data_IF_775255927235
#
_entry.id   IF_775255927235
#
_cell.length_a   1.000
_cell.length_b   1.000
_cell.length_c   1.000
_cell.angle_alpha   90.00
_cell.angle_beta   90.00
_cell.angle_gamma   90.00
#
_symmetry.space_group_name_H-M   'P 1'
#
loop_
_entity.id
_entity.type
_entity.pdbx_description
1 polymer ?
#
# COMPACT_ATOMS: atom_id res chain seq x y z
N UNK A 1 -1.22 12.16 -21.79
CA UNK A 1 0.11 13.29 -20.99
C UNK A 1 1.15 12.70 -20.95
N UNK A 2 1.99 11.96 -20.10
CA UNK A 2 3.56 11.60 -20.32
C UNK A 2 4.44 12.26 -21.25
N UNK A 3 3.79 12.03 -22.66
CA UNK A 3 4.58 12.92 -23.53
C UNK A 3 4.48 14.07 -23.52
N UNK A 4 3.48 14.88 -23.82
CA UNK A 4 3.24 16.42 -23.37
C UNK A 4 3.75 16.75 -22.47
N UNK A 5 4.26 16.19 -20.92
CA UNK A 5 4.52 16.39 -20.07
C UNK A 5 6.60 16.18 -20.27
N UNK A 6 6.53 15.11 -20.69
CA UNK A 6 7.92 15.04 -21.34
C UNK A 6 8.87 15.92 -22.39
N UNK A 7 7.54 16.65 -23.24
CA UNK A 7 7.93 18.28 -24.41
C UNK A 7 8.04 19.29 -23.19
N UNK A 8 7.40 19.33 -22.07
CA UNK A 8 7.79 20.36 -21.50
C UNK A 8 8.76 20.68 -20.54
N UNK A 9 9.36 19.22 -20.33
CA UNK A 9 10.61 19.00 -19.77
C UNK A 9 11.33 19.37 -20.34
N UNK A 10 11.99 18.96 -21.70
CA UNK A 10 12.77 19.18 -23.07
C UNK A 10 12.92 20.00 -23.18
N UNK A 11 11.63 21.08 -23.69
CA UNK A 11 11.97 22.67 -23.58
C UNK A 11 12.17 23.37 -22.33
N UNK A 12 12.29 23.07 -21.26
CA UNK A 12 12.72 23.47 -20.03
C UNK A 12 14.00 23.36 -19.89
N UNK A 13 14.63 22.47 -19.89
CA UNK A 13 15.76 21.86 -19.53
C UNK A 13 16.12 20.73 -20.99
N UNK A 14 16.89 21.77 -22.09
CA UNK A 14 17.00 21.21 -23.16
C UNK A 14 18.86 20.36 -23.65
N UNK A 15 19.22 20.65 -22.57
CA UNK A 15 20.58 19.52 -22.23
C UNK A 15 20.65 18.44 -21.17
N UNK A 16 19.35 18.35 -20.96
CA UNK A 16 19.94 17.55 -19.66
C UNK A 16 18.89 16.16 -20.12
N UNK A 17 19.46 15.18 -20.32
CA UNK A 17 19.08 14.06 -20.58
C UNK A 17 19.51 13.28 -19.01
N UNK A 18 18.57 12.80 -18.13
CA UNK A 18 18.40 12.25 -16.81
C UNK A 18 17.86 11.45 -17.06
N UNK A 19 18.52 10.13 -17.49
CA UNK A 19 18.27 8.71 -17.34
C UNK A 19 17.46 7.78 -16.64
N UNK A 20 16.63 7.30 -16.13
CA UNK A 20 16.06 6.24 -14.84
C UNK A 20 17.06 6.06 -14.18
N UNK A 21 17.46 6.17 -12.71
CA UNK A 21 18.18 5.53 -12.22
C UNK A 21 17.54 4.26 -11.84
N UNK A 22 18.61 3.11 -12.36
CA UNK A 22 17.69 1.96 -12.09
C UNK A 22 18.51 1.00 -11.02
N UNK A 23 18.36 0.06 -10.49
CA UNK A 23 18.75 -0.96 -9.54
C UNK A 23 18.57 -2.25 -10.06
N UNK A 24 19.35 -2.77 -11.24
CA UNK A 24 19.50 -3.93 -11.73
C UNK A 24 19.72 -5.39 -10.87
N UNK A 25 20.42 -5.00 -9.74
CA UNK A 25 20.01 -6.35 -8.83
C UNK A 25 18.73 -6.46 -8.15
N UNK A 26 18.11 -4.96 -7.90
CA UNK A 26 16.55 -5.51 -7.03
C UNK A 26 15.81 -6.21 -8.04
N UNK A 27 16.06 -5.53 -9.54
CA UNK A 27 15.25 -6.21 -10.80
C UNK A 27 15.20 -7.57 -10.94
N UNK A 28 16.85 -8.18 -11.08
CA UNK A 28 16.71 -8.91 -10.89
C UNK A 28 16.49 -10.47 -9.98
N UNK A 29 15.99 -9.77 -8.69
CA UNK A 29 15.38 -10.34 -7.65
C UNK A 29 14.00 -10.14 -7.61
N UNK A 30 12.98 -9.12 -8.54
CA UNK A 30 12.07 -9.27 -8.67
C UNK A 30 11.30 -10.39 -9.90
N UNK A 31 12.23 -10.45 -10.71
CA UNK A 31 12.26 -11.74 -11.82
C UNK A 31 12.07 -12.31 -11.10
N UNK A 32 12.89 -13.52 -10.43
CA UNK A 32 12.86 -14.25 -9.86
C UNK A 32 11.93 -14.49 -8.67
N UNK A 33 11.19 -13.66 -8.23
CA UNK A 33 10.28 -13.53 -7.60
C UNK A 33 9.00 -13.86 -8.44
N UNK A 34 8.96 -13.20 -9.29
CA UNK A 34 7.90 -13.04 -10.48
C UNK A 34 8.01 -14.67 -10.80
N UNK A 35 9.22 -15.18 -11.16
CA UNK A 35 8.76 -16.91 -11.64
C UNK A 35 8.54 -17.62 -10.44
N UNK A 36 8.91 -17.57 -9.47
CA UNK A 36 8.32 -18.04 -8.35
C UNK A 36 6.69 -18.16 -7.78
N UNK A 37 6.52 -17.01 -8.41
CA UNK A 37 4.97 -16.85 -8.44
C UNK A 37 4.32 -17.90 -9.94
N UNK A 38 5.06 -18.09 -10.53
CA UNK A 38 4.75 -18.45 -12.09
C UNK A 38 3.67 -17.95 -12.99
N UNK A 39 4.46 -16.43 -12.88
CA UNK A 39 4.14 -15.21 -13.36
C UNK A 39 5.48 -15.03 -14.57
N UNK A 40 4.85 -14.31 -16.04
CA UNK A 40 5.79 -14.40 -16.61
C UNK A 40 6.36 -12.75 -16.04
N UNK A 41 7.97 -12.74 -16.40
CA UNK A 41 8.78 -11.37 -15.86
C UNK A 41 9.18 -10.33 -17.16
N UNK A 42 8.05 -9.66 -17.29
CA UNK A 42 7.65 -8.89 -18.66
C UNK A 42 8.39 -7.61 -18.38
N UNK A 43 9.00 -6.97 -18.90
CA UNK A 43 9.78 -5.65 -18.55
C UNK A 43 8.91 -4.64 -17.67
N UNK A 44 7.77 -4.13 -18.57
CA UNK A 44 6.53 -3.52 -17.88
C UNK A 44 6.02 -3.96 -16.90
N UNK A 45 6.04 -5.39 -16.32
CA UNK A 45 5.72 -5.60 -14.74
C UNK A 45 6.92 -5.17 -13.93
N UNK A 46 8.08 -5.74 -14.35
CA UNK A 46 9.30 -5.37 -13.67
C UNK A 46 8.87 -4.06 -13.11
N UNK A 47 9.35 -3.05 -13.95
CA UNK A 47 8.35 -1.71 -13.99
C UNK A 47 7.92 -1.04 -12.98
N UNK A 48 6.58 -1.74 -12.55
CA UNK A 48 5.52 -1.55 -11.45
C UNK A 48 5.44 -1.45 -10.78
N UNK A 49 6.31 -3.35 -10.42
CA UNK A 49 6.98 -3.47 -9.10
C UNK A 49 8.00 -2.59 -8.30
N UNK A 50 8.99 -2.28 -9.33
CA UNK A 50 10.37 -1.02 -8.54
C UNK A 50 9.38 0.06 -8.65
N UNK A 51 8.63 0.26 -9.47
CA UNK A 51 7.61 2.23 -9.09
C UNK A 51 7.10 1.65 -7.53
N UNK A 52 6.25 0.76 -7.35
CA UNK A 52 5.85 0.95 -6.15
C UNK A 52 7.21 0.46 -4.65
N UNK A 53 7.99 -0.25 -5.02
CA UNK A 53 8.82 -0.12 -4.12
C UNK A 53 9.32 1.56 -3.90
N UNK A 54 9.82 2.08 -4.84
CA UNK A 54 10.20 3.46 -4.79
C UNK A 54 9.00 4.35 -4.52
N UNK A 55 7.82 3.94 -4.67
CA UNK A 55 6.46 5.35 -3.83
C UNK A 55 6.62 4.49 -2.08
N UNK A 56 6.87 3.61 -2.11
CA UNK A 56 6.86 3.16 -0.34
C UNK A 56 8.09 3.57 0.32
N UNK A 57 9.38 3.62 -0.67
CA UNK A 57 10.41 4.49 0.00
C UNK A 57 9.94 6.17 0.54
N UNK A 58 8.68 6.89 -0.22
CA UNK A 58 8.65 8.10 -0.13
C UNK A 58 7.59 8.27 0.59
N UNK A 59 6.48 7.33 0.37
CA UNK A 59 4.96 7.70 1.17
C UNK A 59 4.42 6.23 1.80
N UNK A 60 3.80 6.63 2.72
CA UNK A 60 3.32 5.52 3.64
C UNK A 60 1.57 4.62 3.22
N UNK A 61 1.05 5.51 2.68
CA UNK A 61 0.13 5.70 1.72
C UNK A 61 0.10 5.63 0.53
N UNK A 62 0.04 4.10 -0.70
CA UNK A 62 0.04 4.16 -2.17
C UNK A 62 -1.12 4.08 -2.75
N UNK A 63 -1.48 4.58 -3.48
CA UNK A 63 -2.90 3.85 -4.28
C UNK A 63 -2.36 3.22 -5.64
N UNK A 64 -2.60 1.86 -6.44
CA UNK A 64 -2.54 0.78 -7.09
C UNK A 64 -4.27 1.26 -8.07
N UNK A 65 -4.36 2.10 -9.49
CA UNK A 65 -5.40 2.38 -9.85
C UNK A 65 -5.36 1.54 -11.47
N UNK A 66 -6.68 0.72 -12.10
CA UNK A 66 -6.86 0.48 -12.89
C UNK A 66 -7.73 -0.54 -12.88
N UNK A 67 -8.35 -1.66 -14.09
CA UNK A 67 -9.54 -2.05 -14.19
C UNK A 67 -9.35 -3.61 -13.63
N UNK A 68 -10.04 -4.53 -13.38
CA UNK A 68 -9.80 -5.75 -12.91
C UNK A 68 -9.22 -6.65 -13.97
N UNK A 69 -8.53 -7.71 -13.72
CA UNK A 69 -7.68 -8.25 -14.42
C UNK A 69 -5.82 -7.70 -14.90
N UNK A 70 -6.22 -6.66 -14.50
CA UNK A 70 -4.44 -5.86 -14.76
C UNK A 70 -3.53 -6.37 -14.43
N UNK A 71 -3.65 -7.56 -13.37
CA UNK A 71 -2.69 -7.61 -13.21
C UNK A 71 -2.10 -6.97 -11.34
N UNK A 72 -2.68 -5.86 -11.23
CA UNK A 72 -2.74 -5.16 -10.11
C UNK A 72 -2.57 -5.72 -8.52
N UNK A 73 -3.16 -6.56 -8.38
CA UNK A 73 -2.52 -7.16 -7.06
C UNK A 73 -1.29 -8.45 -7.29
N UNK A 74 -1.04 -8.64 -8.40
CA UNK A 74 0.19 -9.23 -8.69
C UNK A 74 1.39 -8.43 -8.79
N UNK A 75 1.37 -7.17 -8.88
CA UNK A 75 2.47 -6.11 -8.78
C UNK A 75 3.13 -6.08 -7.26
N UNK A 76 2.10 -6.46 -6.34
CA UNK A 76 2.08 -5.82 -4.93
C UNK A 76 2.68 -7.29 -4.67
N UNK A 77 1.61 -8.61 -4.76
CA UNK A 77 2.65 -9.64 -4.18
C UNK A 77 4.09 -10.09 -4.81
N UNK A 78 4.15 -9.62 -6.01
CA UNK A 78 5.68 -10.23 -6.40
C UNK A 78 6.51 -9.09 -5.67
N UNK A 79 6.29 -7.55 -4.83
CA UNK A 79 7.12 -7.29 -4.19
C UNK A 79 7.26 -8.37 -2.90
N UNK A 80 5.92 -8.61 -2.17
CA UNK A 80 6.21 -9.09 -0.95
C UNK A 80 6.66 -10.18 -1.15
N UNK A 81 6.74 -11.13 -2.30
CA UNK A 81 7.61 -12.71 -2.96
C UNK A 81 9.33 -11.63 -2.82
N UNK A 82 9.57 -10.90 -3.02
CA UNK A 82 10.47 -10.14 -3.26
C UNK A 82 10.86 -9.88 -2.24
N UNK A 83 10.64 -9.60 -0.99
CA UNK A 83 11.23 -9.11 0.53
C UNK A 83 11.07 -10.49 0.92
N UNK A 84 10.32 -11.41 0.89
CA UNK A 84 10.41 -12.59 1.51
C UNK A 84 11.38 -13.55 0.78
N UNK A 85 11.39 -13.96 -0.35
CA UNK A 85 13.17 -14.08 -0.68
C UNK A 85 14.59 -13.73 0.07
N UNK A 86 14.43 -11.97 -0.23
CA UNK A 86 15.92 -11.26 0.56
C UNK A 86 15.87 -11.60 2.15
N UNK A 87 14.81 -12.69 2.88
CA UNK A 87 14.63 -12.93 4.29
C UNK A 87 14.61 -11.30 4.72
N UNK A 88 13.76 -10.61 4.26
CA UNK A 88 13.26 -9.39 5.16
C UNK A 88 11.74 -9.71 6.13
N UNK A 89 11.10 -10.71 5.97
CA UNK A 89 10.32 -11.25 6.96
C UNK A 89 9.12 -9.94 6.92
N UNK A 90 8.59 -9.90 5.49
CA UNK A 90 7.33 -9.18 5.45
C UNK A 90 6.09 -9.57 5.78
N UNK A 91 5.13 -8.64 6.36
CA UNK A 91 3.83 -9.21 6.57
C UNK A 91 2.95 -8.46 5.80
N UNK A 92 1.73 -9.11 5.90
CA UNK A 92 0.76 -8.15 5.37
C UNK A 92 -0.67 -8.57 5.90
N UNK A 93 -1.81 -7.69 5.79
CA UNK A 93 -3.15 -8.07 6.37
C UNK A 93 -3.89 -7.56 4.67
N UNK A 94 -4.37 -8.40 4.55
CA UNK A 94 -5.65 -8.17 3.04
C UNK A 94 -7.29 -7.91 3.90
N UNK A 95 -7.90 -6.81 3.24
CA UNK A 95 -9.09 -6.42 3.45
C UNK A 95 -9.84 -5.68 2.64
N UNK A 96 -11.03 -6.17 2.13
CA UNK A 96 -11.88 -5.55 1.11
C UNK A 96 -12.72 -4.92 2.13
N UNK A 97 -12.99 -3.50 2.08
CA UNK A 97 -14.20 -2.19 2.96
C UNK A 97 -15.21 -2.70 2.86
N UNK A 98 -15.37 -3.12 1.58
CA UNK A 98 -16.90 -3.18 1.41
C UNK A 98 -17.52 -4.87 1.95
N UNK A 99 -16.73 -5.22 2.39
CA UNK A 99 -17.43 -7.00 2.54
C UNK A 99 -17.95 -6.78 4.30
N UNK A 100 -17.57 -5.56 4.77
CA UNK A 100 -18.39 -5.22 5.91
C UNK A 100 -18.95 -4.31 6.24
N UNK A 101 -19.75 -3.67 7.22
CA UNK A 101 -20.25 -2.44 7.70
C UNK A 101 -19.02 -1.63 8.18
N UNK A 102 -19.05 0.01 7.79
CA UNK A 102 -18.11 1.09 8.63
C UNK A 102 -18.24 0.87 9.94
N UNK A 103 -19.13 0.26 10.58
CA UNK A 103 -18.93 -0.06 12.33
C UNK A 103 -18.39 -1.14 12.53
N UNK A 104 -18.30 -2.30 11.28
CA UNK A 104 -17.65 -3.80 12.00
C UNK A 104 -16.66 -3.04 11.52
N UNK A 105 -15.69 -1.99 10.25
CA UNK A 105 -14.59 -2.15 9.83
C UNK A 105 -13.67 -1.29 11.17
N UNK A 106 -14.33 0.09 11.59
CA UNK A 106 -13.62 0.71 12.15
C UNK A 106 -14.05 0.72 13.59
N UNK A 107 -15.14 0.09 14.15
CA UNK A 107 -15.94 0.01 15.09
C UNK A 107 -16.91 1.21 15.57
N UNK A 108 -17.24 0.88 16.74
CA UNK A 108 -19.09 1.65 17.22
C UNK A 108 -19.32 1.64 18.62
N UNK A 109 -19.61 2.98 19.29
CA UNK A 109 -19.89 2.77 20.35
C UNK A 109 -21.17 1.88 20.04
N UNK A 110 -21.73 0.65 21.03
CA UNK A 110 -22.77 0.43 21.55
C UNK A 110 -23.96 0.79 22.10
N UNK A 111 -25.25 1.65 21.18
CA UNK A 111 -25.78 2.56 21.68
C UNK A 111 -26.75 1.83 23.18
N UNK A 112 -26.52 0.50 23.42
CA UNK A 112 -27.49 -0.07 24.70
C UNK A 112 -26.88 0.41 25.45
N UNK A 113 -25.29 -0.73 25.60
CA UNK A 113 -24.08 -0.37 26.56
C UNK A 113 -23.26 0.97 26.82
N UNK A 114 -23.39 1.59 25.89
CA UNK A 114 -22.14 2.38 26.00
C UNK A 114 -21.01 2.24 25.86
N UNK A 115 -20.46 1.21 25.51
CA UNK A 115 -19.28 0.76 25.11
C UNK A 115 -18.48 0.79 24.15
N UNK A 116 -17.29 0.91 24.57
CA UNK A 116 -16.83 0.63 23.04
C UNK A 116 -16.41 -1.03 22.33
N UNK A 117 -16.72 -1.44 20.91
CA UNK A 117 -16.57 -2.62 20.43
C UNK A 117 -15.06 -1.78 19.34
N UNK A 118 -14.46 -2.52 19.24
CA UNK A 118 -13.20 -2.40 18.11
C UNK A 118 -13.67 -3.11 16.79
N UNK A 119 -13.40 -2.16 15.81
CA UNK A 119 -13.61 -2.80 14.08
C UNK A 119 -12.78 -3.32 13.76
N UNK A 120 -12.52 -4.47 12.79
CA UNK A 120 -11.88 -5.20 11.94
C UNK A 120 -10.13 -4.54 11.80
N UNK A 121 -10.73 -3.40 11.18
CA UNK A 121 -9.13 -2.39 10.47
C UNK A 121 -8.56 -2.18 12.35
N UNK A 122 -9.35 -1.46 12.62
CA UNK A 122 -8.35 -1.02 14.11
C UNK A 122 -7.64 -2.29 14.90
N UNK A 123 -8.09 -3.36 14.82
CA UNK A 123 -7.59 -4.27 15.31
C UNK A 123 -6.40 -4.87 14.58
N UNK A 124 -6.28 -5.01 13.30
CA UNK A 124 -5.28 -5.19 12.63
C UNK A 124 -4.10 -4.27 12.59
N UNK A 125 -4.57 -3.42 12.52
CA UNK A 125 -3.68 -1.81 12.72
C UNK A 125 -3.02 -1.98 14.32
N UNK A 126 -3.20 -2.36 14.69
CA UNK A 126 -2.98 -1.93 16.56
C UNK A 126 -2.27 -3.69 16.54
N UNK A 127 -2.34 -4.63 16.23
CA UNK A 127 -1.74 -5.92 16.12
C UNK A 127 -0.42 -5.64 15.09
N UNK A 128 -0.48 -4.86 13.91
CA UNK A 128 0.43 -4.41 13.09
C UNK A 128 1.96 -3.79 13.85
N UNK A 129 1.18 -2.32 14.79
CA UNK A 129 1.72 -1.64 15.51
C UNK A 129 2.62 -2.30 16.42
N UNK A 130 2.54 -3.29 16.90
CA UNK A 130 2.65 -3.92 18.66
C UNK A 130 3.56 -4.74 18.03
N UNK A 131 3.57 -5.35 16.43
CA UNK A 131 4.43 -6.74 15.88
C UNK A 131 5.89 -6.11 16.09
N UNK A 132 6.69 -7.18 16.79
CA UNK A 132 8.16 -6.67 16.87
C UNK A 132 8.68 -6.65 15.41
N UNK A 133 10.18 -6.18 15.51
CA UNK A 133 10.94 -6.30 13.96
C UNK A 133 10.53 -5.29 13.05
N UNK A 134 11.94 -5.20 12.08
CA UNK A 134 11.94 -4.18 11.40
C UNK A 134 11.38 -4.60 10.03
N UNK A 135 10.82 -5.84 9.35
CA UNK A 135 10.22 -6.18 8.68
C UNK A 135 8.98 -5.36 8.17
N UNK A 136 8.46 -4.96 6.48
CA UNK A 136 7.60 -4.00 5.83
C UNK A 136 6.34 -4.54 6.33
N UNK A 137 5.73 -4.32 6.94
CA UNK A 137 4.17 -4.43 7.38
C UNK A 137 3.23 -3.37 6.42
N UNK A 138 2.40 -4.49 5.76
CA UNK A 138 1.59 -3.56 4.78
C UNK A 138 0.28 -3.90 5.09
N UNK A 139 -0.83 -3.08 5.37
CA UNK A 139 -2.43 -3.14 5.27
C UNK A 139 -2.64 -2.82 3.73
N UNK A 140 -3.20 -3.79 3.25
CA UNK A 140 -4.13 -3.90 1.84
C UNK A 140 -5.28 -3.63 2.06
N UNK A 141 -6.16 -2.35 0.99
CA UNK A 141 -7.35 -2.17 1.18
C UNK A 141 -7.64 -2.37 -0.45
N UNK A 142 -8.10 -3.89 -0.49
CA UNK A 142 -8.87 -4.32 -1.77
C UNK A 142 -10.05 -3.75 -2.62
N UNK A 143 -10.37 -2.83 -2.86
CA UNK A 143 -12.05 -2.64 -2.75
C UNK A 143 -11.78 -1.05 -3.18
N UNK A 144 -12.96 -0.86 -3.74
CA UNK A 144 -13.96 0.53 -4.57
C UNK A 144 -13.74 1.55 -3.17
N UNK A 145 -13.34 3.04 -3.95
CA UNK A 145 -13.19 4.07 -2.36
C UNK A 145 -14.87 4.20 -2.26
N UNK A 146 -15.44 4.37 -1.33
CA UNK A 146 -16.67 5.00 -0.78
C UNK A 146 -16.04 6.42 0.18
N UNK A 147 -16.52 7.43 -0.15
CA UNK A 147 -16.48 8.60 1.20
C UNK A 147 -16.44 8.31 2.62
N UNK A 148 -17.55 7.22 2.38
CA UNK A 148 -17.45 7.40 4.16
C UNK A 148 -16.52 6.83 4.98
N UNK A 149 -15.89 5.63 4.36
CA UNK A 149 -14.52 4.80 4.90
C UNK A 149 -13.28 5.78 4.83
N UNK A 150 -13.21 6.22 3.48
CA UNK A 150 -11.81 7.36 2.86
C UNK A 150 -11.57 8.34 4.14
N UNK A 151 -12.86 8.78 4.66
CA UNK A 151 -12.79 9.98 4.93
C UNK A 151 -12.32 9.65 7.00
N UNK A 152 -12.54 8.27 7.01
CA UNK A 152 -11.77 8.08 8.52
C UNK A 152 -10.86 7.58 8.44
N UNK A 153 -10.20 7.17 7.27
CA UNK A 153 -8.57 7.38 7.15
C UNK A 153 -8.07 8.50 6.97
N UNK A 154 -8.72 9.69 6.58
CA UNK A 154 -7.53 10.78 6.24
C UNK A 154 -6.51 11.18 7.27
N UNK A 155 -6.33 11.11 8.81
CA UNK A 155 -5.64 11.19 9.58
C UNK A 155 -4.88 10.33 9.34
N UNK A 156 -4.29 9.31 9.05
CA UNK A 156 -3.57 7.94 8.69
C UNK A 156 -2.59 8.47 7.50
N UNK A 157 -3.79 8.63 6.60
CA UNK A 157 -3.28 9.08 5.11
C UNK A 157 -2.09 9.84 4.96
N UNK A 158 -2.03 10.82 6.01
CA UNK A 158 -1.77 12.42 5.97
C UNK A 158 -0.17 12.14 6.99
N UNK A 159 0.36 13.28 6.48
CA UNK A 159 1.99 13.29 7.70
C UNK A 159 1.93 12.83 9.00
N UNK A 160 0.61 13.21 9.76
CA UNK A 160 0.12 12.59 11.41
C UNK A 160 0.66 11.12 11.53
N UNK A 161 0.17 9.99 10.19
CA UNK A 161 0.45 8.89 10.02
C UNK A 161 -0.41 7.93 11.65
N UNK A 162 -1.61 8.73 11.94
CA UNK A 162 -2.51 8.03 13.40
C UNK A 162 -3.73 7.86 12.62
N UNK A 163 -4.14 7.19 13.01
CA UNK A 163 -5.77 5.92 13.19
C UNK A 163 -6.23 7.08 14.47
N UNK A 164 -7.31 7.38 13.88
CA UNK A 164 -8.18 8.30 14.73
C UNK A 164 -9.77 7.72 14.96
N UNK A 165 -9.90 6.75 16.15
CA UNK A 165 -11.11 5.90 16.22
C UNK A 165 -12.13 7.07 16.93
N UNK A 166 -13.30 6.81 16.94
CA UNK A 166 -14.36 6.93 17.16
C UNK A 166 -14.49 6.92 18.74
N UNK A 167 -13.92 6.47 19.20
CA UNK A 167 -13.80 6.10 20.74
C UNK A 167 -12.80 7.31 21.31
N UNK A 168 -11.82 8.43 20.66
CA UNK A 168 -10.88 9.04 20.63
C UNK A 168 -9.40 8.04 20.62
N UNK A 169 -9.37 7.05 20.86
CA UNK A 169 -8.10 5.86 20.49
C UNK A 169 -7.48 6.37 19.17
N UNK A 170 -5.92 6.72 19.56
CA UNK A 170 -5.22 7.24 18.41
C UNK A 170 -4.35 6.17 18.53
N UNK A 171 -3.93 5.14 17.56
CA UNK A 171 -2.82 4.40 16.96
C UNK A 171 -1.91 4.52 16.11
N UNK A 172 -0.97 4.98 16.35
CA UNK A 172 0.04 5.53 15.61
C UNK A 172 0.89 4.74 14.47
N UNK A 173 1.10 5.02 13.22
CA UNK A 173 1.80 3.45 12.62
C UNK A 173 3.52 3.95 12.64
N UNK A 174 3.89 2.62 12.50
CA UNK A 174 5.21 2.67 12.93
C UNK A 174 6.05 2.92 11.34
N UNK A 175 7.37 3.70 11.38
CA UNK A 175 7.45 3.21 9.84
C UNK A 175 8.12 2.35 9.27
N UNK A 176 8.09 1.16 9.64
CA UNK A 176 7.76 0.26 8.76
C UNK A 176 5.88 -0.45 7.83
N UNK A 177 5.10 0.32 8.71
CA UNK A 177 4.30 0.25 8.15
C UNK A 177 3.10 0.91 6.77
N UNK A 178 3.04 0.20 6.17
CA UNK A 178 1.88 0.76 4.73
C UNK A 178 1.07 0.38 4.54
N UNK A 179 0.29 1.45 4.51
CA UNK A 179 -1.08 1.22 3.62
C UNK A 179 -1.34 1.36 2.12
N UNK A 180 -1.58 0.27 1.31
CA UNK A 180 -2.07 -0.11 0.10
C UNK A 180 -3.76 -0.44 -0.37
N UNK A 181 -3.62 0.53 -1.31
CA UNK A 181 -5.13 0.99 -1.72
C UNK A 181 -4.99 0.45 -2.98
N UNK A 182 -6.07 -0.89 -3.10
CA UNK A 182 -6.06 -1.56 -4.80
C UNK A 182 -7.62 -1.08 -5.03
N UNK A 183 -7.39 -0.63 -6.42
CA UNK A 183 -9.08 0.22 -6.79
C UNK A 183 -9.36 0.32 -8.00
N UNK A 184 -9.99 -0.38 -8.25
CA UNK A 184 -10.33 -0.77 -9.97
C UNK A 184 -11.43 0.41 -10.55
#
# INVERSE_FOLDING_TARGET
DMSIFMGLIGDLFPALDVPRKRDFDFERQVRTAAIDLKLQPEDNFILKVVQLQELFAVRHSVFIIGNAGTGKSQVWKTLYRTYYNQKKKPHYNDLEPKAVTNDELFGIINPATREWKDGLFSVLIREQANMGGEGSKWMVLDGDIDPMWIESLNTVMDDNKVLTLASNERIALTPSMRLLFEIS
#
